data_IF_491961770953
#
_entry.id   IF_491961770953
#
_cell.length_a   1.000
_cell.length_b   1.000
_cell.length_c   1.000
_cell.angle_alpha   90.00
_cell.angle_beta   90.00
_cell.angle_gamma   90.00
#
_symmetry.space_group_name_H-M   'P 1'
#
loop_
_entity.id
_entity.type
_entity.pdbx_description
1 polymer ?
#
# COMPACT_ATOMS: atom_id res chain seq x y z
N UNK A 1 13.82 10.63 -7.85
CA UNK A 1 13.63 9.57 -7.87
C UNK A 1 13.10 8.75 -7.01
N UNK A 2 12.09 7.84 -6.75
CA UNK A 2 11.65 7.17 -5.76
C UNK A 2 12.04 5.68 -5.72
N UNK A 3 11.83 5.27 -4.59
CA UNK A 3 11.75 3.32 -4.40
C UNK A 3 10.71 2.89 -3.67
N UNK A 4 9.90 1.80 -4.29
CA UNK A 4 9.29 1.36 -3.77
C UNK A 4 9.89 -0.39 -3.26
N UNK A 5 9.67 -0.77 -1.95
CA UNK A 5 10.51 -2.14 -1.62
C UNK A 5 9.00 -2.63 -0.51
N UNK A 6 8.65 -3.49 -1.03
CA UNK A 6 7.92 -4.72 -0.57
C UNK A 6 8.64 -5.97 0.15
N UNK A 7 8.48 -6.56 1.15
CA UNK A 7 8.89 -8.10 1.55
C UNK A 7 7.41 -9.25 1.48
N UNK A 8 7.27 -9.83 0.54
CA UNK A 8 6.88 -10.88 0.39
C UNK A 8 6.65 -11.83 1.64
N UNK A 9 5.56 -12.50 1.53
CA UNK A 9 4.98 -13.49 2.80
C UNK A 9 6.16 -14.49 2.89
N UNK A 10 7.15 -14.71 1.71
CA UNK A 10 7.92 -15.95 2.02
C UNK A 10 9.19 -15.22 1.86
N UNK A 11 9.26 -14.35 2.80
CA UNK A 11 10.45 -12.96 3.23
C UNK A 11 11.31 -12.32 2.00
N UNK A 12 11.13 -13.19 0.82
CA UNK A 12 11.52 -12.21 -0.20
C UNK A 12 11.25 -10.65 -0.36
N UNK A 13 12.43 -9.66 -1.00
CA UNK A 13 12.17 -8.75 -1.39
C UNK A 13 11.28 -8.62 -2.89
N UNK A 14 10.88 -7.43 -3.27
CA UNK A 14 10.07 -7.23 -4.44
C UNK A 14 10.31 -5.64 -3.93
N UNK A 15 11.56 -4.97 -5.02
CA UNK A 15 11.41 -3.30 -5.35
C UNK A 15 11.95 -2.80 -6.81
N UNK A 16 11.61 -1.56 -6.99
CA UNK A 16 11.75 -1.01 -8.34
C UNK A 16 11.92 0.82 -7.61
N UNK A 17 12.98 1.26 -8.39
CA UNK A 17 13.08 2.93 -8.39
C UNK A 17 12.46 3.18 -9.71
N UNK A 18 12.06 4.49 -9.71
CA UNK A 18 11.32 4.75 -10.85
C UNK A 18 11.83 6.46 -10.76
N UNK A 19 11.64 7.22 -12.01
CA UNK A 19 11.40 8.52 -11.96
C UNK A 19 10.43 9.40 -11.81
N UNK A 20 9.95 10.01 -11.43
CA UNK A 20 8.81 10.91 -10.94
C UNK A 20 8.33 11.47 -12.18
N UNK A 21 8.90 11.67 -13.46
CA UNK A 21 8.41 12.66 -14.40
C UNK A 21 7.87 14.01 -14.29
N UNK A 22 6.75 14.08 -14.94
CA UNK A 22 6.24 15.70 -14.00
C UNK A 22 5.34 16.02 -13.59
N UNK A 23 5.28 15.10 -12.44
CA UNK A 23 4.44 14.89 -11.27
C UNK A 23 5.28 15.84 -9.71
N UNK A 24 4.97 17.11 -10.01
CA UNK A 24 5.56 17.58 -8.72
C UNK A 24 5.36 16.98 -7.48
N UNK A 25 3.79 17.07 -7.23
CA UNK A 25 3.53 15.89 -5.85
C UNK A 25 4.42 14.92 -5.89
N UNK A 26 4.79 14.24 -6.41
CA UNK A 26 6.28 13.01 -6.22
C UNK A 26 7.14 13.40 -6.00
N UNK A 27 7.90 15.07 -6.96
CA UNK A 27 9.40 15.35 -6.66
C UNK A 27 9.73 15.56 -5.18
N UNK A 28 8.99 15.49 -4.34
CA UNK A 28 9.06 16.23 -3.06
C UNK A 28 9.32 15.13 -2.20
N UNK A 29 10.64 14.66 -1.59
CA UNK A 29 10.43 13.99 -0.44
C UNK A 29 10.24 14.18 1.03
N UNK A 30 9.49 13.75 1.61
CA UNK A 30 9.03 14.48 3.16
C UNK A 30 10.36 14.40 4.11
N UNK A 31 11.12 15.61 5.04
CA UNK A 31 12.08 15.38 5.28
C UNK A 31 11.62 15.83 6.75
N UNK A 32 11.84 14.31 7.94
CA UNK A 32 11.49 14.15 8.90
C UNK A 32 12.54 14.24 9.93
N UNK A 33 12.71 15.66 10.64
CA UNK A 33 13.72 15.86 12.17
C UNK A 33 13.02 14.99 13.39
N UNK A 34 13.92 13.83 14.05
CA UNK A 34 13.81 14.03 15.37
C UNK A 34 13.73 15.29 15.98
N UNK A 35 12.36 15.25 16.88
CA UNK A 35 12.43 16.13 18.12
C UNK A 35 12.46 15.46 19.05
N UNK A 36 13.10 16.00 20.23
CA UNK A 36 12.79 15.72 21.85
C UNK A 36 11.81 15.66 22.15
N UNK A 37 11.44 14.39 22.79
CA UNK A 37 10.01 14.08 23.38
C UNK A 37 10.61 13.56 25.04
N UNK A 38 10.40 13.80 25.43
CA UNK A 38 11.04 13.28 27.28
C UNK A 38 12.44 13.55 27.48
N UNK A 39 12.56 12.36 27.54
CA UNK A 39 13.96 11.24 27.27
C UNK A 39 14.45 10.46 26.05
N UNK A 40 13.50 11.22 25.24
CA UNK A 40 13.67 10.14 23.63
C UNK A 40 13.64 10.82 22.85
N UNK A 41 14.67 10.86 21.19
CA UNK A 41 14.15 11.67 20.12
C UNK A 41 13.00 10.99 19.21
N UNK A 42 12.11 11.75 18.98
CA UNK A 42 11.22 10.84 18.05
C UNK A 42 11.18 11.18 16.68
N UNK A 43 10.75 10.79 16.14
CA UNK A 43 10.59 11.05 14.81
C UNK A 43 8.95 10.74 14.14
N UNK A 44 7.94 11.53 14.43
CA UNK A 44 6.78 11.26 14.08
C UNK A 44 6.45 11.37 12.28
N UNK A 45 5.77 10.11 11.78
CA UNK A 45 5.36 9.85 10.45
C UNK A 45 4.01 9.97 10.20
N UNK A 46 3.11 10.97 11.24
CA UNK A 46 1.81 10.84 10.97
C UNK A 46 1.09 9.19 11.45
N UNK A 47 0.03 9.55 11.42
CA UNK A 47 -1.05 8.34 11.75
C UNK A 47 -0.46 7.01 12.61
N UNK A 48 0.13 7.60 13.96
CA UNK A 48 0.23 6.84 15.11
C UNK A 48 1.85 5.68 14.58
N UNK A 49 2.60 5.97 13.46
CA UNK A 49 4.01 5.98 13.30
C UNK A 49 4.86 6.40 13.48
N UNK A 50 5.59 6.32 14.27
CA UNK A 50 7.09 6.90 15.10
C UNK A 50 7.96 6.33 14.82
N UNK A 51 8.96 6.67 14.99
CA UNK A 51 10.39 5.91 15.44
C UNK A 51 11.36 6.73 16.42
N UNK A 52 11.42 5.47 17.27
CA UNK A 52 12.53 6.31 18.85
C UNK A 52 13.71 6.45 18.10
N UNK A 53 14.38 6.85 18.32
CA UNK A 53 15.96 7.15 18.20
C UNK A 53 16.38 7.29 19.45
N UNK A 54 17.60 6.33 20.11
CA UNK A 54 18.11 5.96 21.19
C UNK A 54 19.51 5.67 20.72
N UNK A 55 20.32 7.30 20.89
CA UNK A 55 21.64 7.29 20.56
C UNK A 55 22.18 6.58 21.66
N UNK A 56 23.39 5.30 21.30
CA UNK A 56 24.53 4.73 21.90
C UNK A 56 25.11 5.72 23.20
N UNK A 57 25.27 5.41 24.44
CA UNK A 57 25.54 6.31 25.26
C UNK A 57 27.58 6.17 25.43
N UNK A 58 27.70 4.84 24.80
CA UNK A 58 29.12 4.49 24.48
C UNK A 58 28.89 3.41 23.20
N UNK A 59 29.45 4.00 22.03
CA UNK A 59 29.49 3.62 20.80
C UNK A 59 30.34 1.73 21.00
N UNK A 60 30.81 2.03 21.76
CA UNK A 60 31.75 -0.04 22.43
C UNK A 60 30.15 -0.52 22.56
N UNK A 61 29.51 0.05 23.53
CA UNK A 61 28.20 -0.99 24.17
C UNK A 61 26.98 -1.00 23.10
N UNK A 62 27.63 -0.70 21.63
CA UNK A 62 26.55 -0.94 20.36
C UNK A 62 26.96 -2.64 20.12
N UNK A 63 25.80 -3.40 20.38
CA UNK A 63 26.81 -4.27 19.50
C UNK A 63 26.75 -4.31 18.45
N UNK A 64 28.08 -4.33 17.80
CA UNK A 64 28.31 -4.28 16.38
C UNK A 64 27.93 -4.79 15.62
N UNK A 65 27.22 -4.46 14.10
CA UNK A 65 25.97 -4.41 13.17
C UNK A 65 27.22 -6.14 13.15
N UNK A 66 26.16 -7.15 13.05
CA UNK A 66 27.54 -8.30 13.03
C UNK A 66 27.94 -8.57 11.55
N UNK A 67 29.47 -8.82 11.70
CA UNK A 67 30.07 -8.81 10.52
C UNK A 67 29.14 -9.61 9.68
N UNK A 68 29.07 -9.05 8.59
CA UNK A 68 27.81 -9.83 7.73
C UNK A 68 28.37 -10.92 6.63
N UNK A 69 28.27 -12.03 7.55
CA UNK A 69 28.93 -13.59 7.27
C UNK A 69 28.58 -13.61 5.99
N UNK A 70 27.46 -13.29 5.31
CA UNK A 70 27.47 -13.10 3.82
C UNK A 70 26.48 -11.59 4.03
N UNK A 71 26.33 -11.36 2.53
CA UNK A 71 24.86 -10.41 2.15
C UNK A 71 24.04 -11.36 1.89
N UNK A 72 22.76 -10.52 2.55
CA UNK A 72 21.40 -11.28 2.53
C UNK A 72 21.40 -11.04 0.76
N UNK A 73 21.12 -12.34 -0.11
CA UNK A 73 21.08 -12.25 -1.65
C UNK A 73 19.65 -11.34 -2.13
N UNK A 74 19.61 -10.09 -1.61
CA UNK A 74 18.52 -8.81 -2.20
C UNK A 74 18.59 -9.06 -3.27
N UNK A 75 17.74 -9.20 -3.98
CA UNK A 75 17.16 -9.08 -5.50
C UNK A 75 17.86 -8.20 -6.78
N UNK A 76 17.79 -7.98 -7.51
CA UNK A 76 18.60 -6.39 -8.03
C UNK A 76 17.15 -5.96 -7.65
N UNK A 77 17.08 -4.54 -7.26
CA UNK A 77 16.17 -3.55 -7.37
C UNK A 77 16.41 -2.67 -8.85
N UNK A 78 15.94 -2.75 -9.49
CA UNK A 78 15.89 -1.83 -10.83
C UNK A 78 15.29 -0.76 -10.73
N UNK A 79 16.56 0.29 -11.25
CA UNK A 79 15.81 1.45 -11.39
C UNK A 79 15.59 1.77 -13.44
N UNK A 80 14.48 2.07 -13.24
CA UNK A 80 14.38 2.59 -14.43
C UNK A 80 14.28 3.82 -15.14
N UNK A 81 14.71 4.05 -16.00
CA UNK A 81 14.91 5.63 -16.71
C UNK A 81 13.26 5.95 -17.08
N UNK A 82 13.13 7.00 -17.56
CA UNK A 82 11.79 7.59 -17.51
C UNK A 82 11.62 7.78 -19.62
N UNK A 83 11.35 6.18 -19.72
CA UNK A 83 10.84 5.74 -21.01
C UNK A 83 9.44 5.22 -20.96
N UNK A 84 9.09 5.43 -21.75
CA UNK A 84 7.71 5.13 -22.58
C UNK A 84 7.95 3.30 -22.63
N UNK A 85 9.27 2.92 -22.88
CA UNK A 85 9.73 1.47 -22.36
C UNK A 85 9.36 0.83 -21.49
N UNK A 86 10.26 1.75 -20.60
CA UNK A 86 10.52 1.35 -18.59
C UNK A 86 8.61 1.59 -18.36
N UNK A 87 7.51 1.94 -18.63
CA UNK A 87 6.65 2.14 -18.39
C UNK A 87 5.46 0.75 -18.61
N UNK A 88 6.05 0.25 -19.91
CA UNK A 88 5.62 -1.35 -20.27
C UNK A 88 6.30 -2.30 -19.52
N UNK A 89 7.90 -1.90 -19.15
CA UNK A 89 8.62 -3.21 -18.25
C UNK A 89 8.36 -3.36 -17.14
N UNK A 90 7.86 -2.37 -16.33
CA UNK A 90 7.58 -2.41 -14.57
C UNK A 90 6.38 -2.64 -14.63
N UNK A 91 5.92 -3.96 -14.67
CA UNK A 91 4.79 -4.21 -14.55
C UNK A 91 4.01 -3.90 -13.33
N UNK A 92 3.13 -3.31 -13.40
CA UNK A 92 2.37 -2.80 -12.07
C UNK A 92 3.16 -1.92 -11.20
N UNK A 93 3.80 -0.75 -11.86
CA UNK A 93 4.25 0.09 -10.47
C UNK A 93 2.75 0.45 -9.51
N UNK A 94 3.30 -0.14 -8.15
CA UNK A 94 3.05 0.85 -7.01
C UNK A 94 3.56 2.31 -6.63
N UNK A 95 2.86 3.20 -6.55
CA UNK A 95 3.17 4.35 -6.91
C UNK A 95 3.01 5.32 -5.26
N UNK A 96 3.71 6.46 -4.89
CA UNK A 96 3.35 7.20 -3.67
C UNK A 96 2.09 7.35 -3.17
N UNK A 97 0.85 7.37 -3.48
CA UNK A 97 -0.40 7.00 -2.48
C UNK A 97 0.02 5.43 -1.78
N UNK A 98 0.54 4.48 -2.23
CA UNK A 98 0.27 3.19 -1.92
C UNK A 98 1.34 2.56 -0.76
N UNK A 99 2.61 3.87 -0.72
CA UNK A 99 3.72 3.62 0.41
C UNK A 99 3.98 5.22 0.81
N UNK A 100 4.62 5.55 1.39
CA UNK A 100 5.52 6.40 1.97
C UNK A 100 6.61 6.39 2.00
N UNK A 101 7.61 7.59 1.81
CA UNK A 101 8.85 7.62 1.89
C UNK A 101 9.72 8.99 2.60
N UNK A 102 10.52 9.03 3.18
CA UNK A 102 11.13 10.14 3.76
C UNK A 102 12.91 10.25 4.11
N UNK A 103 12.88 11.35 4.46
CA UNK A 103 14.60 12.03 4.47
C UNK A 103 14.24 11.95 5.95
N UNK A 104 15.04 11.00 6.57
CA UNK A 104 14.95 11.13 8.09
C UNK A 104 16.54 11.97 8.88
N UNK A 105 16.37 13.22 9.46
CA UNK A 105 17.78 14.09 9.40
C UNK A 105 17.77 13.80 10.89
N UNK A 106 18.79 13.49 11.72
CA UNK A 106 19.16 13.54 12.95
C UNK A 106 19.55 14.61 13.38
N UNK A 107 19.74 14.71 14.92
CA UNK A 107 20.26 15.80 15.34
C UNK A 107 21.78 16.35 15.20
N UNK A 108 21.95 17.29 14.77
CA UNK A 108 23.13 18.06 13.89
C UNK A 108 24.39 17.66 14.86
N UNK A 109 24.66 17.49 15.56
CA UNK A 109 25.37 17.06 17.00
C UNK A 109 25.30 15.68 16.51
N UNK A 110 24.63 14.90 16.57
CA UNK A 110 24.73 13.34 16.81
C UNK A 110 25.29 12.75 15.87
N UNK A 111 26.37 13.22 14.70
CA UNK A 111 27.14 12.43 13.93
C UNK A 111 26.71 11.33 12.75
N UNK A 112 25.27 11.43 12.80
CA UNK A 112 24.55 10.05 12.00
C UNK A 112 24.19 11.35 10.37
N UNK A 113 25.10 10.37 9.52
CA UNK A 113 24.01 10.91 8.59
C UNK A 113 22.48 11.20 7.76
N UNK A 114 21.59 11.90 7.39
CA UNK A 114 20.66 11.13 6.95
C UNK A 114 20.21 10.06 6.30
N UNK A 115 18.95 9.41 6.42
CA UNK A 115 18.75 8.48 6.29
C UNK A 115 17.49 8.28 5.43
N UNK A 116 17.15 7.66 4.20
CA UNK A 116 16.65 7.66 3.11
C UNK A 116 15.40 6.52 3.52
N UNK A 117 14.07 6.70 3.87
CA UNK A 117 13.18 5.13 4.49
C UNK A 117 11.81 5.19 3.76
N UNK A 118 11.56 4.17 3.25
CA UNK A 118 10.32 3.61 2.14
C UNK A 118 9.41 2.87 3.24
N UNK A 119 8.35 3.37 3.84
CA UNK A 119 7.65 2.14 4.83
C UNK A 119 6.47 2.14 3.68
N UNK A 120 6.00 0.69 3.76
CA UNK A 120 4.12 0.46 3.43
C UNK A 120 3.45 1.03 4.59
N UNK A 121 2.49 2.40 4.36
CA UNK A 121 1.42 2.93 5.07
C UNK A 121 0.58 1.62 4.95
N UNK A 122 -0.35 0.47 4.70
CA UNK A 122 -1.28 -0.51 4.72
C UNK A 122 -0.56 -1.72 5.92
N UNK A 123 0.47 -1.09 6.78
CA UNK A 123 0.34 -2.03 7.73
C UNK A 123 0.46 -1.69 9.13
N UNK A 124 -0.45 -0.58 9.38
CA UNK A 124 -0.88 -0.18 10.67
C UNK A 124 -2.07 -1.19 10.84
N UNK A 125 -2.20 -1.51 11.97
CA UNK A 125 -3.54 -2.10 12.80
C UNK A 125 -4.61 -1.23 12.85
N UNK A 126 -5.67 -2.12 12.82
CA UNK A 126 -7.16 -0.90 13.04
C UNK A 126 -8.32 -1.21 12.55
N UNK A 127 -9.29 -0.35 13.09
CA UNK A 127 -10.94 -1.12 13.20
C UNK A 127 -11.62 -0.41 12.32
N UNK A 128 -12.11 -1.41 11.45
CA UNK A 128 -13.03 -0.89 10.21
C UNK A 128 -14.21 0.11 10.68
N UNK A 129 -14.30 1.11 9.59
CA UNK A 129 -15.47 2.19 10.12
C UNK A 129 -16.11 2.68 8.77
N UNK A 130 -17.05 3.58 8.85
CA UNK A 130 -17.63 3.82 7.39
C UNK A 130 -18.49 2.95 7.11
N UNK A 131 -19.75 3.64 6.22
CA UNK A 131 -20.82 2.90 5.34
C UNK A 131 -20.18 2.69 3.94
N UNK A 132 -20.31 1.38 3.48
CA UNK A 132 -21.01 0.97 2.13
C UNK A 132 -22.07 1.69 1.66
N UNK A 133 -22.46 1.41 0.40
CA UNK A 133 -23.34 1.76 -0.56
C UNK A 133 -24.03 0.79 -1.07
N UNK A 134 -25.27 1.03 -1.18
CA UNK A 134 -26.34 0.04 -1.77
C UNK A 134 -25.93 -0.40 -3.04
N UNK A 135 -25.72 -1.46 -4.20
CA UNK A 135 -25.49 -1.62 -5.36
C UNK A 135 -26.10 -2.70 -5.74
N UNK A 136 -26.98 -2.00 -7.21
CA UNK A 136 -28.19 -2.18 -8.08
C UNK A 136 -27.05 -3.05 -9.00
N UNK A 137 -27.82 -4.42 -9.43
CA UNK A 137 -27.30 -4.93 -10.41
C UNK A 137 -26.07 -5.88 -10.11
N UNK A 138 -25.08 -6.11 -11.39
CA UNK A 138 -23.58 -6.51 -11.48
C UNK A 138 -22.84 -5.84 -10.80
N UNK A 139 -22.48 -5.81 -9.59
CA UNK A 139 -21.51 -4.70 -8.45
C UNK A 139 -20.32 -4.33 -8.98
N UNK A 140 -19.40 -6.14 -9.50
CA UNK A 140 -18.18 -4.90 -10.10
C UNK A 140 -18.21 -4.56 -11.54
N UNK A 141 -19.32 -4.84 -12.29
CA UNK A 141 -19.33 -4.37 -13.54
C UNK A 141 -18.48 -3.07 -14.21
N UNK A 142 -19.13 -1.54 -13.21
CA UNK A 142 -18.72 -0.68 -12.98
C UNK A 142 -16.80 0.02 -12.39
N UNK A 143 -16.40 -1.59 -12.13
CA UNK A 143 -15.16 -0.98 -11.69
C UNK A 143 -14.29 -1.00 -12.47
N UNK A 144 -13.99 -0.89 -13.56
CA UNK A 144 -13.23 -0.71 -14.46
C UNK A 144 -13.56 1.11 -14.95
N UNK A 145 -14.21 1.60 -14.56
CA UNK A 145 -14.66 3.43 -14.62
C UNK A 145 -14.75 4.50 -13.40
N UNK A 146 -14.78 5.36 -13.65
CA UNK A 146 -14.42 6.20 -12.38
C UNK A 146 -13.38 6.08 -11.29
N UNK A 147 -13.91 6.09 -10.07
CA UNK A 147 -12.83 5.60 -8.96
C UNK A 147 -13.65 4.51 -8.61
N UNK A 148 -13.70 3.64 -9.50
CA UNK A 148 -14.34 2.29 -9.16
C UNK A 148 -15.25 2.04 -8.58
N UNK A 149 -15.50 0.64 -7.75
CA UNK A 149 -17.33 0.39 -7.34
C UNK A 149 -16.84 0.43 -5.83
N UNK A 150 -18.49 1.04 -4.82
CA UNK A 150 -18.62 1.26 -3.85
C UNK A 150 -18.44 -0.36 -3.16
N UNK A 151 -17.60 0.01 -1.84
CA UNK A 151 -18.21 -1.29 -1.01
C UNK A 151 -19.54 -1.78 -0.60
N UNK A 152 -19.86 -2.93 -1.21
CA UNK A 152 -21.59 -2.60 -0.74
C UNK A 152 -21.81 -2.87 0.68
N UNK A 153 -22.99 -2.41 1.24
CA UNK A 153 -23.45 -2.45 2.67
C UNK A 153 -23.74 -3.11 3.33
N UNK A 154 -23.83 -4.66 2.38
CA UNK A 154 -24.34 -6.21 3.58
C UNK A 154 -22.40 -6.32 3.42
N UNK A 155 -21.64 -5.73 3.20
CA UNK A 155 -20.44 -5.97 3.42
C UNK A 155 -19.48 -5.77 4.16
N UNK A 156 -19.90 -3.86 4.19
CA UNK A 156 -19.45 -3.16 5.09
C UNK A 156 -19.96 -3.52 6.73
N UNK A 157 -20.89 -3.85 6.77
CA UNK A 157 -21.89 -4.27 8.12
C UNK A 157 -21.47 -5.65 8.63
N UNK A 158 -21.05 -6.46 7.31
CA UNK A 158 -19.70 -7.40 8.03
C UNK A 158 -18.74 -7.23 8.95
N UNK A 159 -17.85 -6.06 8.79
CA UNK A 159 -16.78 -6.01 8.92
C UNK A 159 -16.31 -4.40 9.68
N UNK A 160 -17.56 -4.09 10.07
CA UNK A 160 -17.87 -2.65 10.67
C UNK A 160 -17.20 -3.36 12.55
N UNK A 161 -16.34 -2.37 12.75
CA UNK A 161 -15.79 -2.61 14.35
C UNK A 161 -14.79 -3.65 14.37
N UNK A 162 -14.81 -4.83 13.20
CA UNK A 162 -13.60 -5.68 13.68
C UNK A 162 -12.36 -4.74 12.70
N UNK A 163 -11.47 -5.60 14.30
CA UNK A 163 -9.80 -4.78 14.22
C UNK A 163 -9.09 -5.82 13.64
N UNK A 164 -8.27 -5.35 12.49
CA UNK A 164 -7.16 -6.20 12.22
C UNK A 164 -5.62 -5.89 11.87
N UNK A 165 -4.86 -6.63 11.66
CA UNK A 165 -3.57 -6.30 12.20
C UNK A 165 -3.01 -5.29 10.83
N UNK A 166 -3.39 -5.28 9.73
CA UNK A 166 -2.96 -4.68 8.40
C UNK A 166 -3.99 -4.82 7.66
N UNK A 167 -4.04 -4.16 6.59
CA UNK A 167 -4.69 -3.88 5.30
C UNK A 167 -4.70 -5.51 4.19
N UNK A 168 -3.59 -5.72 4.61
CA UNK A 168 -3.46 -7.26 3.87
C UNK A 168 -4.35 -8.52 4.46
N UNK A 169 -4.69 -8.99 6.27
CA UNK A 169 -5.90 -9.36 7.30
C UNK A 169 -7.08 -8.78 6.40
N UNK A 170 -7.25 -7.55 6.20
CA UNK A 170 -8.67 -6.44 5.97
C UNK A 170 -9.03 -7.45 4.60
N UNK A 171 -8.06 -7.07 3.46
CA UNK A 171 -8.20 -7.25 2.12
C UNK A 171 -8.51 -9.30 2.17
N UNK A 172 -8.33 -9.73 3.27
CA UNK A 172 -8.69 -11.49 2.71
C UNK A 172 -10.31 -11.58 3.78
N UNK A 173 -10.35 -10.88 4.66
CA UNK A 173 -11.44 -10.80 5.67
C UNK A 173 -12.64 -10.26 4.32
N UNK A 174 -12.16 -9.16 3.64
CA UNK A 174 -13.04 -8.72 2.97
C UNK A 174 -13.78 -9.31 1.82
N UNK A 175 -12.99 -10.10 1.22
CA UNK A 175 -13.52 -11.22 0.22
C UNK A 175 -14.02 -12.38 0.49
N UNK A 176 -13.70 -13.12 1.82
CA UNK A 176 -14.29 -13.58 2.33
C UNK A 176 -15.90 -13.31 3.10
N UNK A 177 -15.91 -12.31 3.13
CA UNK A 177 -17.66 -11.64 3.82
C UNK A 177 -18.24 -11.25 2.13
N UNK A 178 -17.74 -11.00 1.14
CA UNK A 178 -18.32 -11.05 -0.27
C UNK A 178 -18.36 -12.64 -0.34
N UNK A 179 -18.08 -13.70 0.07
CA UNK A 179 -18.32 -15.55 -0.52
C UNK A 179 -18.94 -15.70 0.32
N UNK A 180 -19.56 -15.00 1.55
CA UNK A 180 -20.84 -15.37 2.64
C UNK A 180 -21.79 -15.25 1.86
N UNK A 181 -21.81 -14.02 1.05
CA UNK A 181 -22.97 -13.10 0.50
C UNK A 181 -23.93 -14.11 -1.00
N UNK A 182 -24.59 -15.11 -0.95
CA UNK A 182 -24.76 -15.44 -2.09
C UNK A 182 -25.55 -14.56 -3.14
N UNK A 183 -26.24 -13.62 -3.09
CA UNK A 183 -26.47 -12.56 -4.31
C UNK A 183 -24.83 -11.69 -4.75
N UNK A 184 -24.12 -11.58 -4.45
CA UNK A 184 -22.64 -11.17 -4.46
C UNK A 184 -22.00 -12.80 -5.48
N UNK A 185 -21.59 -13.51 -4.35
CA UNK A 185 -20.66 -14.61 -4.93
C UNK A 185 -21.50 -15.16 -6.03
N UNK A 186 -22.47 -15.12 -6.28
CA UNK A 186 -23.76 -16.04 -7.43
C UNK A 186 -23.00 -14.71 -8.57
N UNK A 187 -22.28 -13.87 -9.08
CA UNK A 187 -21.99 -13.39 -9.84
C UNK A 187 -21.02 -13.50 -10.64
N UNK A 188 -20.29 -14.43 -9.58
CA UNK A 188 -19.18 -14.95 -10.33
C UNK A 188 -19.08 -16.37 -11.02
N UNK A 189 -18.14 -16.41 -11.89
CA UNK A 189 -17.64 -17.87 -12.65
C UNK A 189 -16.92 -18.95 -11.58
N UNK A 190 -17.24 -19.80 -11.52
CA UNK A 190 -16.40 -21.09 -10.58
C UNK A 190 -15.30 -20.56 -9.93
N UNK A 191 -14.22 -20.84 -11.01
CA UNK A 191 -12.81 -20.25 -10.33
C UNK A 191 -13.07 -19.00 -9.29
N UNK A 192 -13.42 -18.18 -9.76
CA UNK A 192 -13.54 -16.66 -9.09
C UNK A 192 -14.50 -17.18 -7.63
N UNK A 193 -14.89 -17.69 -7.73
CA UNK A 193 -16.25 -18.11 -6.47
C UNK A 193 -14.90 -19.02 -5.53
N UNK A 194 -14.43 -19.98 -5.73
CA UNK A 194 -13.50 -20.49 -5.09
C UNK A 194 -12.20 -19.65 -4.58
N UNK A 195 -11.98 -19.01 -5.49
CA UNK A 195 -10.67 -17.71 -5.01
C UNK A 195 -11.24 -16.90 -3.48
N UNK A 196 -12.32 -16.51 -4.18
CA UNK A 196 -13.48 -15.20 -3.14
C UNK A 196 -13.35 -16.23 -1.77
N UNK A 197 -13.80 -17.56 -1.71
CA UNK A 197 -14.43 -18.17 -0.57
C UNK A 197 -12.96 -18.39 0.49
N UNK A 198 -11.52 -18.87 -0.53
CA UNK A 198 -10.45 -18.70 -0.12
C UNK A 198 -9.66 -17.22 0.34
N UNK A 199 -10.55 -15.88 0.85
CA UNK A 199 -10.10 -14.66 0.80
C UNK A 199 -9.42 -14.46 0.34
N UNK A 200 -8.95 -14.55 -1.41
CA UNK A 200 -8.60 -14.40 -2.50
C UNK A 200 -9.54 -13.49 -3.47
N UNK A 201 -8.95 -12.41 -3.90
CA UNK A 201 -9.21 -11.38 -5.35
C UNK A 201 -9.74 -12.70 -6.27
N UNK A 202 -10.86 -11.83 -6.94
CA UNK A 202 -11.03 -12.59 -8.04
C UNK A 202 -10.59 -12.07 -9.28
N UNK A 203 -9.91 -12.73 -10.28
CA UNK A 203 -9.82 -12.32 -11.74
C UNK A 203 -10.78 -11.18 -12.37
N UNK A 204 -10.29 -9.97 -12.61
CA UNK A 204 -10.72 -9.57 -13.62
C UNK A 204 -11.17 -9.20 -14.98
N UNK A 205 -12.09 -9.38 -16.16
CA UNK A 205 -12.18 -9.39 -17.10
C UNK A 205 -10.46 -9.34 -17.84
N UNK A 206 -10.10 -10.19 -18.46
CA UNK A 206 -8.85 -9.79 -19.44
C UNK A 206 -8.37 -8.55 -20.46
N UNK A 207 -9.20 -7.87 -20.83
CA UNK A 207 -9.34 -6.47 -21.04
C UNK A 207 -8.93 -5.62 -20.11
N UNK A 208 -9.00 -5.96 -18.80
CA UNK A 208 -9.00 -5.09 -17.51
C UNK A 208 -7.49 -5.24 -16.91
N UNK A 209 -6.96 -6.55 -17.44
CA UNK A 209 -5.90 -6.12 -16.71
C UNK A 209 -4.37 -5.79 -16.85
N UNK A 210 -3.53 -5.29 -16.38
CA UNK A 210 -2.55 -4.42 -16.50
C UNK A 210 -1.39 -5.43 -16.56
N UNK A 211 -0.33 -6.00 -17.03
CA UNK A 211 0.30 -6.82 -17.38
C UNK A 211 0.06 -8.39 -16.55
N UNK A 212 0.85 -8.70 -15.38
CA UNK A 212 0.68 -9.74 -14.65
C UNK A 212 -0.55 -9.37 -13.95
N UNK A 213 -0.65 -8.47 -13.03
CA UNK A 213 -1.83 -7.82 -12.40
C UNK A 213 -3.57 -7.98 -13.34
N UNK A 214 -4.26 -9.32 -12.48
CA UNK A 214 -4.99 -9.71 -12.82
C UNK A 214 -6.33 -9.41 -12.28
N UNK A 215 -6.30 -9.08 -11.20
CA UNK A 215 -7.14 -8.93 -10.24
C UNK A 215 -7.85 -7.70 -9.94
N UNK A 216 -9.04 -7.69 -8.95
CA UNK A 216 -9.51 -6.13 -8.97
C UNK A 216 -8.66 -6.46 -7.47
N UNK A 217 -8.74 -5.12 -7.34
CA UNK A 217 -7.99 -4.34 -6.50
C UNK A 217 -9.16 -3.44 -5.63
N UNK A 218 -8.56 -3.33 -3.84
CA UNK A 218 -9.24 -2.21 -3.30
C UNK A 218 -8.54 -0.58 -3.07
N UNK A 219 -9.09 0.23 -3.95
CA UNK A 219 -8.72 1.43 -3.82
C UNK A 219 -8.90 2.11 -2.56
N UNK A 220 -7.90 3.17 -2.40
CA UNK A 220 -8.46 4.51 -1.30
C UNK A 220 -8.59 5.56 -2.29
N UNK A 221 -10.05 6.39 -2.33
CA UNK A 221 -10.22 7.26 -2.80
C UNK A 221 -9.57 8.79 -2.39
N UNK A 222 -9.30 8.81 -1.22
CA UNK A 222 -8.72 9.27 -0.20
C UNK A 222 -7.46 8.48 -0.35
N UNK A 223 -6.24 9.40 -0.87
CA UNK A 223 -4.80 8.36 -0.42
C UNK A 223 -4.49 8.42 0.92
N UNK A 224 -4.14 7.34 1.34
CA UNK A 224 -3.16 7.66 2.83
C UNK A 224 -2.76 8.71 3.17
N UNK A 225 -1.52 8.51 2.10
CA UNK A 225 -0.67 9.85 2.17
C UNK A 225 -0.87 11.25 2.39
N UNK A 226 -2.18 11.40 2.36
CA UNK A 226 -3.15 12.26 2.43
C UNK A 226 -3.93 13.00 3.36
N UNK A 227 -3.98 11.67 4.26
CA UNK A 227 -4.58 11.61 5.46
C UNK A 227 -5.53 10.98 5.23
N UNK A 228 -6.03 10.27 4.28
CA UNK A 228 -6.95 9.36 4.21
C UNK A 228 -6.91 8.24 5.06
N UNK A 229 -8.16 7.58 5.43
CA UNK A 229 -7.95 6.24 6.38
C UNK A 229 -8.19 5.10 5.85
N UNK A 230 -7.40 4.04 6.82
CA UNK A 230 -6.79 2.50 6.17
C UNK A 230 -7.80 1.98 5.90
N UNK A 231 -8.62 1.97 7.20
CA UNK A 231 -10.43 1.38 6.93
C UNK A 231 -11.59 1.44 7.36
N UNK A 232 -11.47 3.08 6.65
CA UNK A 232 -12.76 3.76 6.43
C UNK A 232 -13.63 2.96 5.21
N UNK A 233 -14.74 1.97 5.26
CA UNK A 233 -15.26 1.23 3.99
C UNK A 233 -15.68 2.48 2.84
N UNK A 234 -16.11 3.55 3.39
CA UNK A 234 -16.31 4.92 2.15
C UNK A 234 -15.16 5.17 1.82
N UNK A 235 -14.13 5.27 2.35
CA UNK A 235 -13.38 5.73 1.38
C UNK A 235 -12.63 4.19 0.54
N UNK A 236 -13.30 3.43 0.65
CA UNK A 236 -12.80 2.11 -0.16
C UNK A 236 -13.56 2.19 -1.68
N UNK A 237 -12.91 1.55 -2.89
CA UNK A 237 -13.55 1.04 -3.69
C UNK A 237 -13.33 -0.04 -3.94
N UNK A 238 -13.55 -0.79 -5.42
CA UNK A 238 -13.12 -2.55 -5.97
C UNK A 238 -12.90 -1.61 -7.39
N UNK A 239 -11.82 -1.34 -7.65
CA UNK A 239 -11.18 -1.26 -9.15
C UNK A 239 -10.65 -2.72 -10.09
N UNK A 240 -10.75 -2.24 -11.23
CA UNK A 240 -9.62 -3.17 -12.14
C UNK A 240 -8.19 -2.64 -12.17
N UNK A 241 -6.98 -3.81 -12.25
CA UNK A 241 -5.64 -3.27 -12.37
C UNK A 241 -5.72 -1.90 -13.23
N UNK A 242 -6.25 -1.95 -14.36
CA UNK A 242 -6.23 -1.42 -15.61
C UNK A 242 -6.27 0.36 -15.20
N UNK A 243 -7.74 0.15 -14.65
CA UNK A 243 -8.19 1.59 -14.14
C UNK A 243 -7.57 1.91 -12.75
N UNK A 244 -7.36 0.82 -11.88
CA UNK A 244 -6.29 1.50 -10.79
C UNK A 244 -5.05 1.87 -11.27
N UNK A 245 -4.69 2.15 -12.20
CA UNK A 245 -3.25 2.74 -12.50
C UNK A 245 -3.93 3.85 -13.54
N UNK A 246 -4.78 4.16 -14.03
CA UNK A 246 -5.30 5.71 -14.50
C UNK A 246 -6.13 6.20 -13.57
N UNK A 247 -6.34 5.70 -12.70
CA UNK A 247 -6.96 6.79 -11.52
C UNK A 247 -5.32 7.40 -11.07
N UNK A 248 -4.48 6.55 -10.50
CA UNK A 248 -3.01 7.05 -10.27
C UNK A 248 -2.53 7.71 -11.66
N UNK A 249 -2.78 7.90 -12.62
CA UNK A 249 -2.67 8.88 -13.84
C UNK A 249 -3.11 10.11 -13.69
N UNK A 250 -4.28 9.99 -13.63
CA UNK A 250 -5.36 11.25 -13.42
C UNK A 250 -5.19 12.28 -12.80
N UNK A 251 -4.68 11.65 -11.63
CA UNK A 251 -4.37 12.60 -9.92
C UNK A 251 -2.81 12.55 -10.14
N UNK A 252 -2.15 12.48 -11.81
CA UNK A 252 -1.22 12.76 -11.90
C UNK A 252 -1.09 14.04 -13.06
N UNK A 253 -2.09 14.72 -13.20
CA UNK A 253 -2.36 16.01 -13.75
C UNK A 253 -2.99 17.30 -13.65
#
# INVERSE_FOLDING_TARGET
>A
MRLHIEQQADGRLKGYGYYTGKHRDWETIEVIQFQPLGTQQVADFGNGVELIWTPAQNPADTLGIPSLEAAPQTPHIWIYPPTQQADSMIVNPVHPPDYRDFILVFPADSGVKPLYIVMNVRLDPGVVTGTGEDVPGVWLAGAGSGLGVPVPVQIADKLRGKSFSGFGAFRRAFWMAVGSESNLLGQFNLVNQEKILNGRAPFSPRSEWRGENARYEIHHIENIQHGGSVYDVANLTVTTPKRHTEIHKESRR
#
